data_IF_573076849335
#
_entry.id   IF_573076849335
#
_cell.length_a   1.000
_cell.length_b   1.000
_cell.length_c   1.000
_cell.angle_alpha   90.00
_cell.angle_beta   90.00
_cell.angle_gamma   90.00
#
_symmetry.space_group_name_H-M   'P 1'
#
loop_
_entity.id
_entity.type
_entity.pdbx_description
1 polymer ?
#
# COMPACT_ATOMS: atom_id res chain seq x y z
N UNK A 1 15.45 3.57 18.80
CA UNK A 1 14.50 2.93 18.05
C UNK A 1 14.02 3.57 16.40
N UNK A 2 14.65 2.76 15.26
CA UNK A 2 14.31 3.69 14.24
C UNK A 2 12.85 3.33 14.12
N UNK A 3 12.11 4.31 14.25
CA UNK A 3 10.51 4.13 13.61
C UNK A 3 9.94 4.17 12.53
N UNK A 4 10.16 2.91 11.40
CA UNK A 4 10.20 3.14 9.88
C UNK A 4 8.56 2.76 9.86
N UNK A 5 7.82 3.65 9.25
CA UNK A 5 6.53 3.12 8.70
C UNK A 5 6.81 2.54 7.43
N UNK A 6 5.87 2.03 6.72
CA UNK A 6 5.49 1.28 5.59
C UNK A 6 4.26 1.45 5.16
N UNK A 7 4.03 2.41 3.83
CA UNK A 7 3.11 3.11 3.36
C UNK A 7 2.24 2.27 1.90
N UNK A 8 1.61 1.64 1.85
CA UNK A 8 1.20 0.59 0.81
C UNK A 8 0.11 1.41 -0.28
N UNK A 9 0.25 2.02 -1.41
CA UNK A 9 -0.77 2.57 -2.16
C UNK A 9 -0.88 2.04 -3.60
N UNK A 10 -1.97 2.10 -4.42
CA UNK A 10 -2.07 1.39 -5.36
C UNK A 10 -2.17 2.59 -6.55
N UNK A 11 -1.44 2.32 -7.69
CA UNK A 11 -1.07 2.93 -8.78
C UNK A 11 -1.61 2.81 -10.56
N UNK A 12 -1.56 3.32 -11.33
CA UNK A 12 -2.15 2.74 -12.56
C UNK A 12 -0.94 2.62 -13.33
N UNK A 13 -1.28 2.22 -14.39
CA UNK A 13 -0.30 1.59 -15.32
C UNK A 13 1.00 2.25 -15.39
N UNK A 14 0.34 3.70 -15.01
CA UNK A 14 1.48 4.71 -15.61
C UNK A 14 2.19 4.96 -14.04
N UNK A 15 1.95 4.32 -13.44
CA UNK A 15 2.66 4.69 -11.88
C UNK A 15 2.16 5.74 -11.21
N UNK A 16 0.89 6.16 -11.88
CA UNK A 16 0.49 7.12 -10.89
C UNK A 16 -0.46 6.94 -9.75
N UNK A 17 -0.07 7.56 -8.28
CA UNK A 17 -1.03 6.76 -7.43
C UNK A 17 -2.62 7.02 -7.58
N UNK A 18 -3.16 6.17 -7.17
CA UNK A 18 -4.59 6.07 -7.62
C UNK A 18 -4.96 5.43 -6.18
N UNK A 19 -6.06 6.33 -5.69
CA UNK A 19 -6.62 6.00 -4.03
C UNK A 19 -7.17 4.19 -3.98
N UNK A 20 -6.78 3.59 -2.97
CA UNK A 20 -7.74 2.64 -2.71
C UNK A 20 -9.01 2.52 -2.53
N UNK A 21 -9.67 3.79 -2.54
CA UNK A 21 -10.90 3.72 -2.57
C UNK A 21 -11.66 2.77 -3.77
N UNK A 22 -11.07 3.03 -5.24
CA UNK A 22 -12.05 1.91 -6.07
C UNK A 22 -11.73 0.83 -5.79
N UNK A 23 -10.69 -0.04 -5.19
CA UNK A 23 -10.50 -1.28 -4.47
C UNK A 23 -11.53 -1.86 -3.45
N UNK A 24 -11.42 -0.54 -2.50
CA UNK A 24 -12.34 -0.81 -1.25
C UNK A 24 -13.85 -1.24 -1.16
N UNK A 25 -14.08 -2.38 -1.66
CA UNK A 25 -15.17 -2.54 -1.00
C UNK A 25 -15.29 -2.47 0.29
N UNK A 26 -14.67 -2.79 1.10
CA UNK A 26 -13.39 -2.29 2.64
C UNK A 26 -12.13 -1.78 3.40
N UNK A 27 -11.97 -1.13 2.30
CA UNK A 27 -10.83 -0.16 2.77
C UNK A 27 -11.40 1.12 2.94
N UNK A 28 -11.67 1.78 3.73
CA UNK A 28 -11.95 2.71 4.76
C UNK A 28 -10.95 4.35 3.75
N UNK A 29 -9.48 3.92 4.09
CA UNK A 29 -8.48 5.13 4.17
C UNK A 29 -8.02 5.06 2.90
N UNK A 30 -7.63 5.94 1.77
CA UNK A 30 -6.75 6.01 0.79
C UNK A 30 -5.41 5.48 0.96
N UNK A 31 -4.67 5.04 2.26
CA UNK A 31 -3.70 4.93 2.30
C UNK A 31 -3.32 3.83 3.10
N UNK A 32 -2.78 2.80 3.67
CA UNK A 32 -2.59 1.60 4.31
C UNK A 32 -1.28 1.21 4.59
N UNK A 33 -1.10 2.25 6.02
CA UNK A 33 0.50 1.88 7.09
C UNK A 33 0.50 1.46 8.01
N UNK A 34 1.69 0.99 7.95
CA UNK A 34 2.36 0.11 8.65
C UNK A 34 3.11 0.15 9.93
N UNK A 35 3.64 -0.13 10.83
CA UNK A 35 4.78 0.10 11.91
C UNK A 35 5.51 -1.23 11.09
N UNK A 36 5.17 -2.37 10.94
CA UNK A 36 5.92 -3.55 10.76
C UNK A 36 5.86 -4.10 9.14
N UNK A 37 7.20 -4.27 9.03
CA UNK A 37 7.70 -4.38 7.58
C UNK A 37 6.92 -6.30 7.04
N UNK A 38 7.02 -6.78 8.02
CA UNK A 38 6.33 -8.37 7.64
C UNK A 38 4.63 -7.99 7.22
N UNK A 39 4.08 -7.40 7.83
CA UNK A 39 2.77 -6.57 8.03
C UNK A 39 2.51 -6.20 6.59
N UNK A 40 3.49 -5.35 6.18
CA UNK A 40 3.31 -4.26 5.01
C UNK A 40 3.34 -5.42 3.56
N UNK A 41 4.64 -5.94 4.19
CA UNK A 41 4.48 -6.87 2.86
C UNK A 41 3.94 -8.23 2.74
N UNK A 42 2.93 -8.75 3.54
CA UNK A 42 1.72 -10.11 3.77
C UNK A 42 0.84 -9.42 3.13
N UNK A 43 0.11 -7.64 3.50
CA UNK A 43 -0.46 -7.21 3.29
C UNK A 43 -0.44 -6.74 1.59
N UNK A 44 0.59 -6.23 1.22
CA UNK A 44 1.24 -5.97 -0.11
C UNK A 44 0.98 -7.27 -1.22
N UNK A 45 1.27 -8.75 -0.76
CA UNK A 45 1.20 -9.53 -1.34
C UNK A 45 -0.43 -10.71 -1.89
N UNK A 46 -1.09 -9.37 -0.96
CA UNK A 46 -2.66 -10.46 -0.84
C UNK A 46 -3.47 -9.16 -1.96
N UNK A 47 -2.96 -7.75 -1.80
CA UNK A 47 -3.87 -6.97 -2.51
C UNK A 47 -2.73 -6.70 -4.19
N UNK A 48 -2.04 -7.10 -4.38
CA UNK A 48 -1.23 -7.18 -5.63
C UNK A 48 -1.76 -7.83 -6.55
N UNK A 49 -2.26 -9.47 -5.63
CA UNK A 49 -3.09 -10.51 -7.04
C UNK A 49 -4.74 -10.21 -7.06
N UNK A 50 -5.61 -9.02 -6.27
CA UNK A 50 -6.20 -8.79 -6.14
C UNK A 50 -6.59 -7.23 -7.35
N UNK A 51 -5.45 -6.35 -7.27
CA UNK A 51 -5.83 -5.47 -7.98
C UNK A 51 -5.62 -5.52 -9.42
N UNK A 52 -5.56 -6.60 -10.35
CA UNK A 52 -5.18 -6.38 -11.43
C UNK A 52 -6.72 -5.61 -12.16
N UNK A 53 -6.09 -5.15 -12.86
CA UNK A 53 -4.82 -4.67 -13.73
C UNK A 53 -3.76 -3.22 -13.20
N UNK A 54 -4.42 -2.79 -11.95
CA UNK A 54 -3.42 -2.09 -11.63
C UNK A 54 -2.18 -2.64 -10.64
N UNK A 55 -1.49 -1.93 -10.21
CA UNK A 55 -0.34 -2.20 -9.86
C UNK A 55 -0.58 -2.03 -8.22
N UNK A 56 0.56 -1.76 -7.16
CA UNK A 56 0.80 -1.31 -6.02
C UNK A 56 2.47 -1.12 -5.84
N UNK A 57 2.43 -0.40 -4.78
CA UNK A 57 3.78 -0.06 -4.33
C UNK A 57 4.02 0.40 -3.12
N UNK A 58 4.92 -0.42 -2.56
CA UNK A 58 5.60 -0.59 -0.83
C UNK A 58 6.42 0.94 -1.01
N UNK A 59 6.33 1.71 0.18
CA UNK A 59 7.22 2.97 0.50
C UNK A 59 7.57 2.47 1.43
N UNK A 60 8.66 2.78 1.97
CA UNK A 60 9.14 3.07 3.20
C UNK A 60 9.69 4.92 4.14
N UNK A 61 8.59 5.15 4.69
CA UNK A 61 9.07 6.34 5.25
C UNK A 61 9.84 6.21 6.59
N UNK A 62 10.85 6.84 6.48
CA UNK A 62 11.35 6.99 7.84
C UNK A 62 11.49 8.25 8.49
N UNK A 63 10.60 8.09 9.71
CA UNK A 63 11.16 9.62 10.78
C UNK A 63 12.32 9.85 11.52
N UNK A 64 12.16 11.61 10.54
CA UNK A 64 13.95 11.47 11.55
C UNK A 64 13.62 12.44 12.22
#
# INVERSE_FOLDING_TARGET
MHNEKYLIVAVDQQGNEVGLESYAGHIENDEVTFECKSQARSFYNKIKEELFPHSVKLLTIKES
#
